data_IF_562769314934
#
_entry.id   IF_562769314934
#
_cell.length_a   1.000
_cell.length_b   1.000
_cell.length_c   1.000
_cell.angle_alpha   90.00
_cell.angle_beta   90.00
_cell.angle_gamma   90.00
#
_symmetry.space_group_name_H-M   'P 1'
#
loop_
_entity.id
_entity.type
_entity.pdbx_description
1 polymer ?
#
# COMPACT_ATOMS: atom_id res chain seq x y z
N UNK A 1 -46.53 45.42 19.90
CA UNK A 1 -46.60 43.62 19.78
C UNK A 1 -46.26 42.91 19.01
N UNK A 2 -46.21 43.59 17.17
CA UNK A 2 -45.71 42.60 16.53
C UNK A 2 -44.13 42.36 16.63
N UNK A 3 -43.47 43.16 16.85
CA UNK A 3 -41.67 43.23 17.20
C UNK A 3 -41.41 42.67 17.91
N UNK A 4 -42.43 42.35 18.83
CA UNK A 4 -42.20 41.17 20.17
C UNK A 4 -42.28 39.87 19.91
N UNK A 5 -43.63 39.60 18.69
CA UNK A 5 -43.23 38.63 18.09
C UNK A 5 -42.69 37.95 17.24
N UNK A 6 -42.07 38.72 16.39
CA UNK A 6 -41.15 38.61 15.47
C UNK A 6 -40.01 38.56 16.07
N UNK A 7 -39.44 39.13 16.74
CA UNK A 7 -37.94 38.55 18.14
C UNK A 7 -38.17 37.50 18.62
N UNK A 8 -39.16 36.30 19.41
CA UNK A 8 -39.76 35.59 20.02
C UNK A 8 -39.38 34.46 18.94
N UNK A 9 -40.26 34.64 17.56
CA UNK A 9 -40.17 33.65 16.19
C UNK A 9 -38.54 33.35 15.74
N UNK A 10 -37.77 34.60 15.84
CA UNK A 10 -36.83 34.58 15.10
C UNK A 10 -35.68 33.96 16.31
N UNK A 11 -35.65 34.35 17.84
CA UNK A 11 -34.95 33.55 19.00
C UNK A 11 -35.57 31.97 19.04
N UNK A 12 -36.74 31.65 18.88
CA UNK A 12 -37.22 30.20 18.71
C UNK A 12 -36.37 29.90 17.55
N UNK A 13 -36.60 30.25 16.40
CA UNK A 13 -36.13 29.61 15.38
C UNK A 13 -34.32 29.54 15.29
N UNK A 14 -33.78 30.04 15.60
CA UNK A 14 -32.38 30.22 15.81
C UNK A 14 -32.37 29.25 17.13
N UNK A 15 -33.21 28.96 18.08
CA UNK A 15 -32.45 28.14 18.74
C UNK A 15 -33.03 26.31 18.55
N UNK A 16 -33.83 26.41 17.65
CA UNK A 16 -34.32 25.23 17.02
C UNK A 16 -33.30 24.52 16.15
N UNK A 17 -32.69 25.58 15.49
CA UNK A 17 -31.52 25.16 14.19
C UNK A 17 -29.72 24.87 15.62
N UNK A 18 -29.59 25.89 16.33
CA UNK A 18 -29.00 25.27 17.37
C UNK A 18 -29.09 24.15 18.00
N UNK A 19 -30.22 23.59 18.43
CA UNK A 19 -30.45 22.33 18.82
C UNK A 19 -30.27 21.23 18.03
N UNK A 20 -30.67 21.27 16.91
CA UNK A 20 -30.82 20.36 16.11
C UNK A 20 -28.87 20.41 15.61
N UNK A 21 -28.12 21.72 15.73
CA UNK A 21 -26.96 21.35 15.22
C UNK A 21 -25.93 20.71 16.76
N UNK A 22 -26.58 20.83 17.26
CA UNK A 22 -26.02 20.11 18.79
C UNK A 22 -26.16 18.72 18.81
N UNK A 23 -27.71 18.22 18.21
CA UNK A 23 -27.95 16.98 18.03
C UNK A 23 -27.31 16.24 17.33
N UNK A 24 -27.34 16.38 16.08
CA UNK A 24 -26.49 15.47 14.56
C UNK A 24 -25.09 16.16 15.67
N UNK A 25 -24.29 16.91 16.20
CA UNK A 25 -22.82 17.14 16.58
C UNK A 25 -22.45 16.19 17.83
N UNK A 26 -23.53 15.57 18.51
CA UNK A 26 -23.37 14.42 19.61
C UNK A 26 -24.04 13.49 18.84
N UNK A 27 -24.40 12.93 18.01
CA UNK A 27 -24.80 11.64 16.97
C UNK A 27 -23.40 11.58 16.35
N UNK A 28 -23.00 12.65 15.64
CA UNK A 28 -21.70 12.24 15.09
C UNK A 28 -20.06 12.22 16.04
N UNK A 29 -20.17 12.76 17.34
CA UNK A 29 -19.27 12.60 18.18
C UNK A 29 -19.43 10.87 18.69
N UNK A 30 -20.48 10.89 19.30
CA UNK A 30 -20.68 9.22 19.71
C UNK A 30 -20.50 8.05 18.40
N UNK A 31 -21.28 8.26 16.85
CA UNK A 31 -20.54 7.46 16.10
C UNK A 31 -19.47 7.20 15.80
N UNK A 32 -18.42 8.38 15.79
CA UNK A 32 -16.69 8.71 15.53
C UNK A 32 -16.64 7.57 16.91
N UNK A 33 -16.95 7.54 17.85
CA UNK A 33 -16.11 7.00 19.30
C UNK A 33 -16.53 5.71 19.15
N UNK A 34 -17.23 5.48 18.90
CA UNK A 34 -17.93 4.04 19.14
C UNK A 34 -17.79 3.41 17.74
N UNK A 35 -18.13 3.92 16.48
CA UNK A 35 -17.52 3.18 15.15
C UNK A 35 -16.25 2.99 14.19
N UNK A 36 -15.89 4.14 14.58
CA UNK A 36 -14.38 5.11 13.98
C UNK A 36 -13.51 4.55 14.66
N UNK A 37 -13.46 5.04 15.93
CA UNK A 37 -12.28 4.97 16.43
C UNK A 37 -12.19 3.65 17.06
N UNK A 38 -11.40 2.66 16.46
CA UNK A 38 -11.38 0.95 17.16
C UNK A 38 -9.95 0.57 17.16
N UNK A 39 -9.25 -0.36 17.76
CA UNK A 39 -8.10 -0.93 17.20
C UNK A 39 -8.10 -1.47 16.46
N UNK A 40 -7.04 -1.92 15.49
CA UNK A 40 -7.17 -2.63 14.63
C UNK A 40 -7.42 -3.98 15.18
N UNK A 41 -8.11 -5.18 14.28
CA UNK A 41 -8.04 -6.20 14.35
C UNK A 41 -6.86 -7.01 13.70
N UNK A 42 -6.19 -7.79 15.19
CA UNK A 42 -4.79 -8.26 14.56
C UNK A 42 -5.70 -10.07 13.89
N UNK A 43 -5.17 -10.48 12.83
CA UNK A 43 -5.73 -12.03 12.62
C UNK A 43 -4.71 -13.06 12.13
N UNK A 44 -3.99 -13.47 12.72
CA UNK A 44 -3.03 -14.65 12.31
C UNK A 44 -3.29 -15.73 13.22
N UNK A 45 -2.71 -16.69 13.09
CA UNK A 45 -2.62 -17.78 14.23
C UNK A 45 -1.81 -17.62 14.91
N UNK A 46 -2.31 -18.52 16.08
CA UNK A 46 -1.85 -18.07 17.54
C UNK A 46 -0.35 -19.09 17.42
N UNK A 47 0.62 -18.01 18.27
CA UNK A 47 2.16 -18.32 17.79
C UNK A 47 3.65 -17.47 18.11
N UNK A 48 4.42 -17.93 17.97
CA UNK A 48 5.42 -16.86 17.80
C UNK A 48 5.49 -15.30 17.45
N UNK A 49 4.85 -15.49 16.05
CA UNK A 49 4.87 -14.18 15.50
C UNK A 49 3.81 -13.59 15.61
N UNK A 50 2.33 -13.94 15.87
CA UNK A 50 1.63 -13.64 17.05
C UNK A 50 1.85 -12.59 18.37
N UNK A 51 2.82 -13.04 19.08
CA UNK A 51 3.43 -12.79 20.34
C UNK A 51 4.11 -11.55 20.29
N UNK A 52 5.34 -11.97 19.08
CA UNK A 52 6.18 -10.94 18.56
C UNK A 52 5.26 -9.62 18.09
N UNK A 53 3.58 -9.75 17.54
CA UNK A 53 3.38 -8.99 17.46
C UNK A 53 2.74 -7.61 18.43
N UNK A 54 2.07 -8.67 19.03
CA UNK A 54 1.21 -8.14 20.48
C UNK A 54 2.11 -7.81 21.29
N UNK A 55 3.49 -8.21 21.56
CA UNK A 55 4.49 -7.34 22.42
C UNK A 55 5.30 -5.86 21.74
N UNK A 56 5.60 -5.91 20.28
CA UNK A 56 6.34 -5.67 20.25
C UNK A 56 6.29 -4.08 19.09
N UNK A 57 4.40 -4.18 18.83
CA UNK A 57 4.28 -3.52 17.61
C UNK A 57 2.76 -2.80 18.83
N UNK A 58 3.41 -1.98 19.50
CA UNK A 58 2.38 -0.97 20.39
C UNK A 58 0.89 -0.46 19.95
N UNK A 59 1.34 -0.14 18.14
CA UNK A 59 0.38 0.41 17.44
C UNK A 59 -1.03 -0.66 17.07
N UNK A 60 -0.64 -1.44 17.10
CA UNK A 60 -1.78 -2.76 17.13
C UNK A 60 -2.65 -2.90 18.20
N UNK A 61 -1.82 -2.51 19.66
CA UNK A 61 -3.17 -2.64 20.82
C UNK A 61 -3.73 -1.26 20.70
N UNK A 62 -3.38 -0.09 20.17
CA UNK A 62 -3.50 1.39 20.11
C UNK A 62 -4.96 1.43 19.23
N UNK A 63 -5.94 2.04 19.83
CA UNK A 63 -6.91 3.02 18.91
C UNK A 63 -6.32 3.62 17.98
N UNK A 64 -7.01 3.31 16.89
CA UNK A 64 -6.67 4.19 15.30
C UNK A 64 -7.69 5.29 15.52
N UNK A 65 -6.72 6.31 15.44
CA UNK A 65 -7.94 7.82 15.34
C UNK A 65 -8.20 8.32 13.87
N UNK A 66 -8.58 8.10 13.02
CA UNK A 66 -8.78 8.83 11.74
C UNK A 66 -8.93 9.82 11.76
N UNK A 67 -8.47 11.23 10.92
CA UNK A 67 -8.94 12.67 10.65
C UNK A 67 -11.02 12.17 10.83
N UNK A 68 -11.23 13.36 11.64
CA UNK A 68 -12.97 13.15 12.12
C UNK A 68 -13.30 13.76 10.74
N UNK A 69 -13.32 14.93 10.29
CA UNK A 69 -13.91 14.99 9.29
C UNK A 69 -13.61 14.67 7.55
N UNK A 70 -12.45 13.56 7.89
CA UNK A 70 -12.15 13.01 6.44
C UNK A 70 -12.52 11.26 6.82
N UNK A 71 -13.45 10.35 7.53
CA UNK A 71 -13.67 9.13 7.68
C UNK A 71 -14.27 8.25 6.35
N UNK A 72 -14.84 9.27 5.37
CA UNK A 72 -15.51 8.35 4.21
C UNK A 72 -14.00 8.12 3.46
N UNK A 73 -14.27 6.28 3.16
CA UNK A 73 -13.04 5.63 2.57
C UNK A 73 -12.52 6.45 1.37
N UNK A 74 -13.64 6.71 0.60
CA UNK A 74 -12.83 7.53 -0.50
C UNK A 74 -12.03 9.18 -0.63
N UNK A 75 -12.77 9.68 0.09
CA UNK A 75 -12.17 10.97 1.12
C UNK A 75 -10.99 10.63 1.69
N UNK A 76 -10.67 9.76 1.99
CA UNK A 76 -9.00 9.19 2.93
C UNK A 76 -8.65 8.44 1.71
N UNK A 77 -8.36 8.44 0.65
CA UNK A 77 -8.07 7.50 -0.62
C UNK A 77 -7.43 8.81 -0.85
N UNK A 78 -8.34 9.62 -1.70
CA UNK A 78 -7.92 10.68 -2.41
C UNK A 78 -7.48 12.00 -2.05
N UNK A 79 -7.86 12.31 -0.46
CA UNK A 79 -7.26 13.48 -0.10
C UNK A 79 -5.72 12.67 1.35
N UNK A 80 -5.82 11.54 1.34
CA UNK A 80 -4.21 10.99 1.73
C UNK A 80 -3.63 11.13 1.24
N UNK A 81 -3.41 11.16 -0.52
CA UNK A 81 -2.70 11.28 -1.55
C UNK A 81 -2.29 12.41 -1.69
N UNK A 82 -3.50 13.29 -1.94
CA UNK A 82 -2.95 14.51 -2.24
C UNK A 82 -2.52 15.31 -0.95
N UNK A 83 -3.24 14.99 0.17
CA UNK A 83 -2.42 15.92 1.88
C UNK A 83 -0.93 15.62 1.22
N UNK A 84 -0.45 14.26 1.64
CA UNK A 84 0.97 13.79 1.83
C UNK A 84 1.74 14.33 -0.01
N UNK A 85 1.01 14.75 -0.93
CA UNK A 85 1.83 14.90 -1.74
C UNK A 85 2.63 16.11 -1.73
N UNK A 86 1.76 17.08 -1.22
CA UNK A 86 1.95 18.46 -0.87
C UNK A 86 2.89 18.88 0.29
N UNK A 87 2.55 18.04 1.60
CA UNK A 87 2.97 18.46 2.56
C UNK A 87 4.49 17.46 2.85
N UNK A 88 4.57 16.47 2.41
CA UNK A 88 5.67 15.34 2.47
C UNK A 88 6.81 16.03 1.30
N UNK A 89 7.96 16.16 2.14
CA UNK A 89 9.29 16.93 1.55
C UNK A 89 9.99 16.03 -0.18
N UNK A 90 10.06 15.98 -0.76
CA UNK A 90 10.76 14.78 -1.78
C UNK A 90 11.87 14.39 -1.25
N UNK A 91 12.17 12.89 -1.45
CA UNK A 91 13.38 11.86 -1.37
C UNK A 91 14.17 12.68 -2.51
N UNK A 92 15.62 12.87 -1.86
CA UNK A 92 16.58 12.88 -3.71
C UNK A 92 17.21 11.25 -3.61
N UNK A 93 17.40 10.87 -4.15
CA UNK A 93 18.09 9.50 -4.74
C UNK A 93 18.67 9.44 -5.85
N UNK A 94 19.78 8.32 -5.54
CA UNK A 94 20.66 8.09 -6.87
C UNK A 94 20.03 6.88 -7.38
N UNK A 95 20.30 6.85 -9.10
CA UNK A 95 19.38 5.77 -9.54
C UNK A 95 20.25 4.85 -10.32
N UNK A 96 20.11 3.66 -9.91
CA UNK A 96 21.12 2.45 -10.33
C UNK A 96 20.15 2.17 -11.41
N UNK A 97 20.22 1.51 -12.49
CA UNK A 97 19.86 0.99 -13.59
C UNK A 97 20.52 -0.38 -13.49
N UNK A 98 19.70 -1.37 -13.06
CA UNK A 98 19.49 -3.07 -13.54
C UNK A 98 18.87 -3.27 -14.61
N UNK A 99 20.29 -4.00 -15.48
CA UNK A 99 19.53 -4.93 -16.66
C UNK A 99 19.08 -6.29 -15.94
N UNK A 100 18.16 -6.62 -16.56
CA UNK A 100 17.33 -8.10 -16.45
C UNK A 100 17.91 -9.25 -17.47
N UNK A 101 18.02 -10.18 -16.58
CA UNK A 101 18.12 -11.42 -17.89
C UNK A 101 17.22 -11.53 -19.30
N UNK A 102 16.09 -11.03 -19.27
CA UNK A 102 15.72 -10.78 -20.93
C UNK A 102 15.80 -9.71 -21.49
N UNK A 103 16.97 -9.10 -21.44
CA UNK A 103 17.23 -7.74 -21.89
C UNK A 103 16.18 -6.63 -21.34
N UNK A 104 15.23 -6.82 -20.63
CA UNK A 104 14.72 -5.69 -19.49
C UNK A 104 15.74 -4.54 -19.50
N UNK A 105 14.81 -3.77 -18.28
CA UNK A 105 15.79 -2.98 -17.21
C UNK A 105 14.48 -2.38 -16.29
N UNK A 106 15.02 -2.04 -15.56
CA UNK A 106 14.51 -1.36 -14.05
C UNK A 106 15.18 -0.38 -13.39
N UNK A 107 14.82 0.44 -12.55
CA UNK A 107 15.53 1.16 -12.02
C UNK A 107 15.22 0.79 -10.53
N UNK A 108 16.42 1.17 -9.56
CA UNK A 108 16.81 0.87 -8.27
C UNK A 108 16.85 2.47 -7.57
N UNK A 109 16.04 3.38 -6.79
CA UNK A 109 16.50 4.29 -6.25
C UNK A 109 16.99 4.10 -5.03
N UNK A 110 18.36 4.53 -4.60
CA UNK A 110 18.63 4.43 -3.61
C UNK A 110 18.61 5.89 -2.49
N UNK A 111 18.04 6.29 -1.69
CA UNK A 111 18.01 7.35 -1.34
C UNK A 111 19.30 7.63 -0.57
N UNK A 112 19.57 8.99 -0.90
CA UNK A 112 20.65 9.48 -0.51
C UNK A 112 20.88 9.83 1.11
N UNK A 113 21.91 9.11 1.92
CA UNK A 113 22.09 9.54 2.93
C UNK A 113 22.60 10.69 3.51
N UNK A 114 22.04 11.52 4.71
CA UNK A 114 22.56 12.77 5.06
C UNK A 114 24.04 12.08 5.42
N UNK A 115 24.93 12.81 5.34
CA UNK A 115 26.58 12.76 5.46
C UNK A 115 26.89 12.32 7.28
N UNK A 116 26.23 12.55 8.12
CA UNK A 116 26.51 11.74 9.61
C UNK A 116 25.84 10.32 10.03
N UNK A 117 25.17 9.59 8.82
CA UNK A 117 24.94 8.49 9.14
C UNK A 117 25.85 7.33 8.36
N UNK A 118 26.66 7.95 7.83
CA UNK A 118 27.70 7.18 6.97
C UNK A 118 28.87 6.77 7.95
N UNK A 119 29.54 7.05 9.13
CA UNK A 119 30.63 6.98 9.91
C UNK A 119 30.35 6.29 11.70
N UNK A 120 30.07 5.12 11.53
CA UNK A 120 29.78 4.18 12.98
C UNK A 120 29.50 2.48 12.70
N UNK A 121 29.10 2.17 11.53
CA UNK A 121 28.47 0.86 11.75
C UNK A 121 29.35 -0.05 11.46
N UNK A 122 29.81 -0.81 12.23
CA UNK A 122 30.96 -1.75 12.12
C UNK A 122 29.91 -3.50 11.93
N UNK A 123 28.76 -3.13 11.00
CA UNK A 123 28.23 -4.06 10.53
C UNK A 123 27.67 -3.94 9.28
N UNK A 124 26.94 -4.14 8.53
CA UNK A 124 26.29 -4.46 7.22
C UNK A 124 24.86 -3.91 7.96
N UNK A 125 24.25 -3.00 7.12
CA UNK A 125 23.33 -2.26 7.79
C UNK A 125 22.00 -3.28 6.90
N UNK A 126 20.87 -2.81 7.52
CA UNK A 126 19.81 -3.29 6.89
C UNK A 126 19.33 -2.67 5.40
N UNK A 127 18.49 -3.31 4.66
CA UNK A 127 18.08 -2.81 3.38
C UNK A 127 16.49 -3.15 3.70
N UNK A 128 16.05 -1.20 3.60
CA UNK A 128 14.28 -1.72 3.20
C UNK A 128 14.34 -1.35 1.64
N UNK A 129 13.58 -2.49 0.70
CA UNK A 129 13.27 -2.59 -0.43
C UNK A 129 11.99 -1.72 -0.28
N UNK A 130 11.47 -0.91 -1.21
CA UNK A 130 9.87 -0.66 -1.72
C UNK A 130 9.48 -0.73 -2.83
N UNK A 131 7.92 -1.56 -3.19
CA UNK A 131 7.67 -1.54 -4.15
C UNK A 131 6.46 -0.89 -4.37
N UNK A 132 6.36 0.07 -4.95
CA UNK A 132 5.32 1.13 -4.88
C UNK A 132 4.19 0.41 -6.06
N UNK A 133 3.03 1.56 -5.41
CA UNK A 133 1.60 0.14 -6.31
C UNK A 133 1.34 0.93 -7.82
N UNK A 134 0.66 0.33 -8.73
CA UNK A 134 0.02 0.85 -9.60
C UNK A 134 0.35 2.17 -10.03
N UNK A 135 1.20 2.05 -11.87
CA UNK A 135 1.45 3.26 -12.03
C UNK A 135 2.53 4.60 -10.56
N UNK A 136 2.82 3.99 -9.75
CA UNK A 136 3.70 4.35 -8.86
C UNK A 136 5.35 4.64 -9.23
N UNK A 137 5.85 5.60 -8.67
CA UNK A 137 7.22 5.31 -8.62
C UNK A 137 7.63 5.31 -7.02
N UNK A 138 9.65 6.38 -7.30
CA UNK A 138 10.04 6.27 -6.13
C UNK A 138 9.67 7.64 -5.42
N UNK A 139 8.72 9.07 -6.27
CA UNK A 139 8.03 10.08 -5.65
C UNK A 139 6.89 9.56 -5.23
N UNK A 140 6.16 8.70 -4.92
CA UNK A 140 4.75 8.70 -4.70
C UNK A 140 4.61 8.84 -2.98
N UNK A 141 3.75 9.50 -2.95
CA UNK A 141 3.66 10.05 -1.34
C UNK A 141 4.20 8.94 -0.47
N UNK A 142 3.59 7.77 -0.30
CA UNK A 142 3.21 6.49 0.46
C UNK A 142 4.93 6.41 0.62
N UNK A 143 5.82 6.45 -0.53
CA UNK A 143 6.97 5.94 -0.59
C UNK A 143 8.25 6.65 0.30
N UNK A 144 7.81 8.04 -0.11
CA UNK A 144 8.10 9.31 1.06
C UNK A 144 8.11 9.16 2.80
N UNK A 145 6.57 8.53 2.81
CA UNK A 145 6.22 8.30 3.77
C UNK A 145 7.72 6.81 4.92
N UNK A 146 7.58 6.22 3.72
CA UNK A 146 8.51 4.57 4.37
C UNK A 146 10.00 4.83 3.75
N UNK A 147 10.26 6.07 3.31
CA UNK A 147 11.84 6.82 3.37
C UNK A 147 12.08 7.36 4.77
N UNK A 148 11.11 7.49 5.28
CA UNK A 148 11.45 8.32 6.85
C UNK A 148 11.62 6.75 7.67
N UNK A 149 11.01 5.98 7.57
CA UNK A 149 10.96 4.86 8.10
C UNK A 149 12.69 3.79 8.34
N UNK A 150 13.20 4.05 7.38
CA UNK A 150 14.74 3.53 7.05
C UNK A 150 15.79 4.42 7.69
N UNK A 151 15.59 5.71 7.82
CA UNK A 151 16.15 6.38 8.96
C UNK A 151 15.97 6.31 10.56
N UNK A 152 14.84 6.10 10.71
CA UNK A 152 14.95 5.50 12.20
C UNK A 152 15.61 4.18 12.29
N UNK A 153 15.59 3.19 11.39
CA UNK A 153 15.99 1.65 12.01
C UNK A 153 17.18 1.55 11.44
N UNK A 154 18.28 2.76 11.22
CA UNK A 154 19.51 2.66 10.57
C UNK A 154 19.38 1.83 9.84
N UNK A 155 19.00 1.74 8.37
CA UNK A 155 18.72 1.45 7.18
C UNK A 155 19.25 1.74 6.24
N UNK A 156 19.84 1.21 5.22
CA UNK A 156 19.18 1.61 3.98
C UNK A 156 17.91 1.83 2.91
N UNK A 157 17.98 2.25 2.08
CA UNK A 157 16.46 2.81 1.60
C UNK A 157 16.60 2.59 0.06
N UNK A 158 15.78 1.51 -0.67
CA UNK A 158 15.73 1.61 -1.77
C UNK A 158 14.55 1.45 -2.51
N UNK A 159 13.85 1.67 -3.62
CA UNK A 159 12.86 1.69 -4.14
C UNK A 159 12.84 1.05 -6.12
N UNK A 160 12.18 0.00 -5.85
CA UNK A 160 12.24 -0.75 -7.45
C UNK A 160 11.10 -0.61 -7.69
N UNK A 161 11.68 0.83 -8.74
CA UNK A 161 10.02 1.04 -9.95
C UNK A 161 10.63 -0.13 -11.38
N UNK A 162 9.49 -0.33 -11.03
CA UNK A 162 9.18 -1.31 -12.46
C UNK A 162 9.38 -0.88 -13.41
N UNK A 163 9.72 -2.28 -14.35
CA UNK A 163 9.43 -1.45 -15.97
C UNK A 163 9.26 -0.64 -16.81
N UNK A 164 9.20 1.02 -17.07
CA UNK A 164 8.09 1.60 -17.98
C UNK A 164 8.19 2.99 -16.87
N UNK A 165 8.90 2.69 -15.57
CA UNK A 165 7.73 4.08 -14.31
C UNK A 165 9.03 4.62 -14.16
N UNK A 166 8.89 5.48 -13.57
CA UNK A 166 9.53 6.75 -12.80
C UNK A 166 10.98 6.59 -13.98
N UNK A 167 10.40 7.07 -14.94
CA UNK A 167 11.05 7.93 -16.35
C UNK A 167 12.13 6.77 -16.70
N UNK A 168 11.95 6.05 -16.74
CA UNK A 168 12.99 4.62 -17.26
C UNK A 168 12.13 4.67 -18.18
N UNK A 169 12.84 4.57 -19.69
CA UNK A 169 12.48 4.04 -21.09
C UNK A 169 12.52 1.88 -20.43
N UNK A 170 11.04 1.12 -21.48
CA UNK A 170 11.34 -0.05 -21.89
C UNK A 170 12.68 -0.33 -22.60
N UNK A 171 13.25 -0.96 -22.53
CA UNK A 171 14.39 -2.07 -23.87
C UNK A 171 13.52 -3.09 -24.05
N UNK A 172 12.62 -3.54 -23.85
CA UNK A 172 11.97 -4.89 -24.35
C UNK A 172 10.31 -4.51 -24.78
N UNK A 173 9.69 -5.04 -25.06
CA UNK A 173 8.16 -4.60 -25.32
C UNK A 173 7.23 -5.51 -23.98
N UNK A 174 7.79 -5.45 -22.92
CA UNK A 174 7.18 -5.85 -21.83
C UNK A 174 7.02 -4.93 -20.65
N UNK A 175 5.99 -4.81 -19.71
CA UNK A 175 5.65 -4.22 -19.00
C UNK A 175 5.73 -5.21 -17.67
N UNK A 176 5.02 -4.86 -16.66
CA UNK A 176 4.72 -5.63 -15.36
C UNK A 176 3.32 -5.78 -14.97
N UNK A 177 3.25 -6.87 -14.37
CA UNK A 177 1.81 -7.27 -14.04
C UNK A 177 1.67 -7.57 -12.19
N UNK A 178 0.55 -8.08 -11.65
CA UNK A 178 0.50 -8.39 -10.52
C UNK A 178 1.23 -9.96 -10.28
N UNK A 179 1.06 -10.63 -11.29
CA UNK A 179 1.56 -11.69 -11.04
C UNK A 179 3.91 -11.87 -11.53
N UNK A 180 4.30 -10.95 -11.99
CA UNK A 180 5.39 -10.27 -12.31
C UNK A 180 6.59 -10.56 -11.15
N UNK A 181 6.40 -11.37 -10.43
CA UNK A 181 7.79 -11.32 -9.51
C UNK A 181 9.06 -12.02 -9.90
N UNK A 182 9.42 -12.44 -11.17
CA UNK A 182 10.43 -12.81 -11.74
C UNK A 182 11.32 -11.67 -11.69
N UNK A 183 11.22 -10.64 -12.19
CA UNK A 183 12.11 -9.20 -11.64
C UNK A 183 12.43 -8.65 -10.76
N UNK A 184 10.97 -8.97 -9.40
CA UNK A 184 11.66 -8.33 -8.53
C UNK A 184 12.81 -9.94 -7.97
N UNK A 185 12.61 -10.83 -8.07
CA UNK A 185 13.83 -12.36 -7.90
C UNK A 185 15.30 -11.81 -8.30
N UNK A 186 15.01 -11.11 -9.02
CA UNK A 186 16.34 -10.43 -9.72
C UNK A 186 16.66 -9.40 -9.08
N UNK A 187 16.13 -8.28 -9.02
CA UNK A 187 16.34 -6.90 -7.91
C UNK A 187 16.73 -7.31 -6.22
N UNK A 188 15.46 -8.74 -6.01
CA UNK A 188 16.09 -8.92 -4.62
C UNK A 188 17.33 -9.52 -4.25
N UNK A 189 18.25 -10.62 -5.53
CA UNK A 189 19.46 -10.95 -5.19
C UNK A 189 20.57 -9.40 -5.49
N UNK A 190 20.05 -8.27 -6.66
CA UNK A 190 20.87 -7.40 -7.18
C UNK A 190 21.02 -6.38 -5.47
N UNK A 191 19.96 -6.33 -4.41
CA UNK A 191 20.17 -5.04 -3.39
C UNK A 191 20.50 -5.77 -2.62
N UNK A 192 20.62 -7.98 -2.10
CA UNK A 192 21.30 -8.37 -1.64
C UNK A 192 22.90 -8.35 -1.37
N UNK A 193 23.36 -8.56 -3.05
CA UNK A 193 24.65 -8.84 -3.10
C UNK A 193 25.29 -7.23 -2.53
N UNK A 194 24.71 -6.11 -2.82
CA UNK A 194 25.00 -5.05 -2.23
C UNK A 194 24.78 -4.60 -0.50
N UNK A 195 23.70 -5.19 0.41
CA UNK A 195 23.75 -5.81 1.26
C UNK A 195 24.68 -6.42 1.96
N UNK A 196 25.60 -6.74 1.43
CA UNK A 196 26.92 -7.03 2.38
C UNK A 196 26.25 -8.02 3.31
N UNK A 197 25.38 -8.92 3.51
CA UNK A 197 24.97 -9.63 4.57
C UNK A 197 23.88 -8.80 5.50
N UNK A 198 23.67 -7.86 5.25
CA UNK A 198 22.37 -6.64 6.16
C UNK A 198 21.48 -7.69 5.73
N UNK A 199 20.19 -7.38 6.96
CA UNK A 199 19.13 -7.98 6.65
C UNK A 199 18.33 -7.05 5.83
N UNK A 200 17.13 -8.20 4.73
CA UNK A 200 16.38 -7.23 3.77
C UNK A 200 15.24 -7.17 4.22
N UNK A 201 14.88 -6.11 4.41
CA UNK A 201 13.06 -5.99 4.61
C UNK A 201 12.75 -5.68 3.47
N UNK A 202 11.28 -5.99 3.37
CA UNK A 202 10.58 -5.29 2.30
C UNK A 202 9.07 -5.38 2.67
N UNK A 203 8.55 -3.79 2.11
CA UNK A 203 7.22 -3.01 1.86
C UNK A 203 6.86 -3.02 0.47
N UNK A 204 5.63 -3.93 0.51
CA UNK A 204 4.93 -2.91 -1.04
C UNK A 204 3.76 -2.54 -0.85
N UNK A 205 3.51 -2.07 -1.71
CA UNK A 205 1.95 -0.76 -1.60
C UNK A 205 1.41 -1.02 -3.04
N UNK A 206 0.12 -1.62 -2.65
CA UNK A 206 -1.45 -1.75 -3.20
C UNK A 206 -0.39 -3.04 -4.36
N UNK A 207 -0.47 -2.48 -5.62
CA UNK A 207 -0.12 -4.03 -6.54
C UNK A 207 1.12 -4.22 -6.06
N UNK A 208 2.10 -3.24 -5.95
CA UNK A 208 3.69 -3.31 -5.20
C UNK A 208 3.42 -4.95 -4.05
N UNK A 209 2.60 -4.52 -3.10
CA UNK A 209 2.54 -5.88 -2.23
C UNK A 209 2.02 -7.21 -3.17
N UNK A 210 1.02 -7.11 -4.42
CA UNK A 210 0.96 -7.91 -4.92
C UNK A 210 2.17 -8.79 -5.12
N UNK A 211 2.50 -7.97 -6.21
CA UNK A 211 3.76 -8.66 -6.88
C UNK A 211 4.70 -9.32 -5.58
N UNK A 212 5.38 -8.61 -4.16
CA UNK A 212 5.78 -8.79 -3.07
C UNK A 212 5.42 -9.92 -2.60
N UNK A 213 3.56 -10.46 -2.57
CA UNK A 213 3.25 -11.55 -2.05
C UNK A 213 3.63 -12.53 -2.91
N UNK A 214 3.45 -12.98 -4.27
CA UNK A 214 3.53 -13.49 -5.44
C UNK A 214 4.79 -14.20 -5.33
N UNK A 215 5.93 -13.45 -4.96
CA UNK A 215 7.50 -13.47 -5.07
C UNK A 215 7.66 -14.32 -3.57
N UNK A 216 7.20 -13.93 -2.19
CA UNK A 216 6.97 -14.40 -0.95
C UNK A 216 6.58 -16.14 -0.91
N UNK A 217 5.53 -16.13 -1.95
CA UNK A 217 4.40 -17.59 -1.83
C UNK A 217 5.41 -18.26 -2.95
N UNK A 218 6.00 -17.96 -3.92
CA UNK A 218 6.49 -18.98 -4.80
C UNK A 218 8.36 -19.28 -4.27
N UNK A 219 8.57 -18.80 -3.72
CA UNK A 219 9.90 -18.74 -2.99
C UNK A 219 9.75 -19.64 -1.44
N UNK A 220 8.71 -19.52 -0.99
CA UNK A 220 8.46 -20.03 0.43
C UNK A 220 9.63 -19.75 1.01
N UNK A 221 10.52 -20.74 1.79
CA UNK A 221 11.20 -20.64 2.90
C UNK A 221 12.80 -20.16 2.29
N UNK A 222 12.65 -20.37 0.59
CA UNK A 222 13.81 -20.17 -0.01
C UNK A 222 13.68 -18.06 -0.62
N UNK A 223 12.78 -17.56 -0.40
CA UNK A 223 12.56 -16.12 0.05
C UNK A 223 13.52 -15.04 0.55
N UNK A 224 14.28 -14.54 -0.01
CA UNK A 224 15.39 -14.16 0.40
C UNK A 224 15.11 -12.23 1.10
N UNK A 225 14.41 -12.13 1.72
CA UNK A 225 13.70 -11.63 2.33
C UNK A 225 13.34 -11.80 3.96
N UNK A 226 13.82 -10.93 4.76
CA UNK A 226 13.73 -11.16 6.56
C UNK A 226 12.75 -10.79 6.83
N UNK A 227 11.85 -9.89 6.47
CA UNK A 227 10.48 -9.72 7.05
C UNK A 227 9.94 -8.50 5.71
N UNK A 228 8.81 -8.59 5.86
CA UNK A 228 7.49 -7.91 4.78
C UNK A 228 6.80 -7.44 5.12
N UNK A 229 5.96 -6.06 4.79
CA UNK A 229 4.93 -5.57 5.22
C UNK A 229 4.42 -5.58 3.71
N UNK A 230 2.69 -5.32 3.43
CA UNK A 230 1.82 -5.34 2.58
C UNK A 230 0.85 -4.15 2.96
N UNK A 231 1.09 -3.18 2.39
CA UNK A 231 -0.03 -1.94 2.92
C UNK A 231 -1.54 -1.94 1.62
N UNK A 232 -2.30 -2.22 2.08
CA UNK A 232 -3.56 -1.81 1.04
C UNK A 232 -3.93 -2.84 -0.29
N UNK A 233 -3.12 -3.92 -0.32
CA UNK A 233 -2.84 -4.85 -1.22
C UNK A 233 -4.35 -5.47 -1.37
N UNK A 234 -4.66 -5.70 -2.69
CA UNK A 234 -5.72 -6.53 -2.96
C UNK A 234 -5.82 -8.03 -3.45
N UNK A 235 -5.67 -8.58 -1.66
CA UNK A 235 -5.07 -10.48 -1.59
C UNK A 235 -5.91 -10.89 -2.28
N UNK A 236 -7.50 -10.65 -3.01
CA UNK A 236 -8.36 -10.77 -3.12
C UNK A 236 -8.93 -10.33 -4.83
N UNK A 237 -7.90 -10.42 -5.92
CA UNK A 237 -8.53 -9.65 -7.00
C UNK A 237 -9.51 -9.35 -7.45
N UNK A 238 -9.72 -11.12 -7.74
CA UNK A 238 -11.33 -11.12 -8.66
C UNK A 238 -12.72 -10.35 -7.64
N UNK A 239 -12.68 -10.80 -6.42
CA UNK A 239 -13.21 -9.92 -5.43
C UNK A 239 -13.51 -8.36 -5.71
N UNK A 240 -12.14 -8.47 -5.38
CA UNK A 240 -11.54 -6.86 -5.45
C UNK A 240 -11.69 -6.15 -6.82
N UNK A 241 -12.28 -6.41 -7.81
CA UNK A 241 -11.98 -6.10 -8.89
C UNK A 241 -13.91 -5.67 -9.25
N UNK A 242 -14.53 -6.58 -8.84
CA UNK A 242 -15.91 -6.31 -8.59
C UNK A 242 -16.16 -4.94 -7.68
N UNK A 243 -15.95 -4.61 -6.64
CA UNK A 243 -15.68 -3.36 -5.74
C UNK A 243 -15.19 -2.45 -6.10
N UNK A 244 -14.09 -2.61 -7.15
CA UNK A 244 -13.50 -1.06 -8.27
C UNK A 244 -14.45 -0.95 -9.31
N UNK A 245 -15.71 -1.69 -9.70
CA UNK A 245 -16.38 -1.32 -10.50
C UNK A 245 -17.43 -0.55 -10.29
N UNK A 246 -17.57 -1.09 -8.82
CA UNK A 246 -19.18 -0.26 -8.28
C UNK A 246 -19.05 1.07 -8.63
N UNK A 247 -20.44 1.55 -8.92
CA UNK A 247 -20.56 2.77 -9.61
C UNK A 247 -21.08 3.69 -8.16
N UNK A 248 -21.01 5.10 -8.10
CA UNK A 248 -20.14 5.87 -8.91
C UNK A 248 -18.90 6.31 -8.71
N UNK A 249 -18.65 6.09 -7.32
CA UNK A 249 -17.31 6.64 -6.92
C UNK A 249 -16.23 6.00 -6.79
N UNK A 250 -16.26 4.68 -6.81
CA UNK A 250 -15.23 3.53 -7.25
C UNK A 250 -14.85 3.26 -8.75
N UNK A 251 -15.93 3.73 -9.21
CA UNK A 251 -15.88 3.34 -11.11
C UNK A 251 -14.86 4.53 -11.54
N UNK A 252 -15.34 6.26 -10.61
CA UNK A 252 -14.28 7.32 -11.11
C UNK A 252 -12.75 7.02 -10.57
N UNK A 253 -12.84 6.19 -9.32
CA UNK A 253 -11.46 6.11 -9.08
C UNK A 253 -11.19 5.17 -10.29
N UNK A 254 -11.67 3.97 -10.78
CA UNK A 254 -10.99 2.99 -11.64
C UNK A 254 -10.34 3.72 -12.78
N UNK A 255 -11.47 4.61 -13.21
CA UNK A 255 -11.11 5.26 -14.42
C UNK A 255 -10.11 6.11 -14.08
N UNK A 256 -9.99 6.93 -13.00
CA UNK A 256 -8.60 7.56 -12.99
C UNK A 256 -7.52 6.72 -12.95
N UNK A 257 -7.29 5.70 -12.48
CA UNK A 257 -6.49 4.59 -12.62
C UNK A 257 -6.12 4.14 -14.02
N UNK A 258 -7.13 3.79 -14.65
CA UNK A 258 -6.80 3.09 -15.97
C UNK A 258 -6.64 4.23 -17.30
N UNK A 259 -6.68 5.67 -16.92
CA UNK A 259 -6.31 6.98 -17.28
C UNK A 259 -4.78 6.78 -17.28
N UNK A 260 -4.40 6.49 -16.05
CA UNK A 260 -2.85 6.41 -15.83
C UNK A 260 -1.93 5.18 -16.62
N UNK A 261 -2.85 3.86 -16.88
CA UNK A 261 -2.19 3.20 -17.54
C UNK A 261 -2.09 3.14 -18.43
N UNK A 262 -3.04 3.55 -19.31
CA UNK A 262 -3.03 4.18 -20.52
C UNK A 262 -2.16 5.21 -20.81
N UNK A 263 -1.96 6.21 -20.20
CA UNK A 263 -0.70 7.31 -20.41
C UNK A 263 0.48 6.58 -20.33
N UNK A 264 1.07 5.52 -19.73
CA UNK A 264 1.96 4.46 -18.93
C UNK A 264 2.57 3.77 -20.49
N UNK A 265 1.57 2.83 -21.17
CA UNK A 265 1.30 2.45 -22.25
C UNK A 265 1.75 3.22 -23.53
N UNK A 266 1.38 4.62 -23.75
CA UNK A 266 1.47 5.39 -24.31
C UNK A 266 2.21 6.12 -24.48
N UNK A 267 3.60 6.07 -23.36
CA UNK A 267 4.50 6.67 -23.40
C UNK A 267 5.91 5.81 -23.84
N UNK A 268 5.79 4.64 -24.31
CA UNK A 268 6.40 3.62 -24.41
C UNK A 268 6.24 3.23 -25.63
N UNK A 269 6.97 3.37 -26.93
CA UNK A 269 6.56 3.11 -28.48
C UNK A 269 6.93 1.95 -28.34
N UNK A 270 7.65 0.52 -27.98
CA UNK A 270 7.54 -0.60 -28.24
C UNK A 270 6.26 -1.10 -27.78
N UNK A 271 5.57 -0.95 -27.00
CA UNK A 271 4.02 -1.37 -26.56
C UNK A 271 3.52 -0.68 -27.44
N UNK A 272 3.25 -0.11 -28.83
CA UNK A 272 2.19 -0.23 -29.59
C UNK A 272 2.31 -1.35 -30.50
N UNK A 273 2.89 -1.91 -30.60
CA UNK A 273 2.93 -2.73 -32.13
C UNK A 273 3.26 -4.27 -31.02
N UNK A 274 2.13 -4.67 -30.26
CA UNK A 274 1.95 -5.55 -30.02
C UNK A 274 0.88 -6.58 -30.32
N UNK A 275 0.11 -7.30 -29.95
CA UNK A 275 -0.91 -8.27 -30.39
C UNK A 275 -2.20 -8.20 -29.81
N UNK A 276 -2.20 -7.11 -29.31
CA UNK A 276 -3.47 -6.07 -28.34
C UNK A 276 -4.28 -5.52 -29.31
N UNK A 277 -5.73 -5.02 -29.57
CA UNK A 277 -6.11 -3.74 -30.26
C UNK A 277 -5.61 -2.53 -29.38
N UNK A 278 -4.93 -1.79 -30.05
CA UNK A 278 -4.28 -0.42 -29.57
C UNK A 278 -4.95 1.07 -29.67
N UNK A 279 -6.75 0.40 -30.40
CA UNK A 279 -7.43 1.15 -30.49
C UNK A 279 -8.54 0.96 -28.98
N UNK A 280 -8.76 0.10 -28.58
CA UNK A 280 -9.11 -0.96 -27.78
C UNK A 280 -8.56 -0.55 -26.01
N UNK A 281 -7.17 -0.15 -26.30
CA UNK A 281 -6.59 -0.24 -25.15
C UNK A 281 -6.65 1.56 -24.55
N UNK A 282 -6.85 2.15 -26.11
CA UNK A 282 -6.82 3.78 -25.53
C UNK A 282 -8.36 4.41 -25.34
N UNK A 283 -9.13 3.50 -25.63
CA UNK A 283 -10.78 3.55 -24.90
C UNK A 283 -10.93 2.98 -23.59
N UNK A 284 -10.14 2.05 -23.54
CA UNK A 284 -10.43 1.78 -21.50
C UNK A 284 -11.08 3.00 -20.79
N UNK A 285 -11.62 2.99 -20.17
CA UNK A 285 -12.10 3.32 -19.12
C UNK A 285 -12.51 2.85 -17.42
N UNK A 286 -12.08 1.44 -17.30
CA UNK A 286 -11.94 1.08 -16.37
C UNK A 286 -10.86 -0.04 -16.29
N UNK A 287 -10.18 -0.08 -14.96
CA UNK A 287 -8.85 -0.94 -14.90
C UNK A 287 -9.03 -2.56 -15.31
N UNK A 288 -10.14 -2.85 -15.30
CA UNK A 288 -11.17 -4.11 -15.70
C UNK A 288 -10.62 -4.24 -17.23
N UNK A 289 -11.37 -2.78 -17.78
CA UNK A 289 -11.28 -3.08 -18.92
C UNK A 289 -9.84 -3.11 -20.17
N UNK A 290 -9.19 -2.09 -19.06
CA UNK A 290 -7.55 -2.26 -19.65
C UNK A 290 -7.26 -3.97 -18.96
N UNK A 291 -7.25 -4.63 -18.74
CA UNK A 291 -6.62 -5.64 -17.98
C UNK A 291 -7.11 -6.35 -19.07
N UNK A 292 -7.95 -6.61 -19.45
CA UNK A 292 -8.66 -7.44 -20.78
C UNK A 292 -8.23 -6.94 -21.63
N UNK A 293 -8.22 -5.96 -22.17
CA UNK A 293 -7.76 -5.03 -23.86
C UNK A 293 -5.90 -5.05 -23.67
N UNK A 294 -5.35 -5.28 -22.45
CA UNK A 294 -4.07 -4.98 -22.39
C UNK A 294 -2.99 -6.03 -22.12
N UNK A 295 -3.63 -6.47 -20.70
CA UNK A 295 -2.84 -6.91 -19.98
C UNK A 295 -2.86 -8.76 -19.70
N UNK A 296 -3.81 -9.18 -20.00
CA UNK A 296 -4.45 -10.28 -20.09
C UNK A 296 -3.68 -11.15 -21.32
N UNK A 297 -3.98 -10.33 -22.15
CA UNK A 297 -2.98 -10.77 -23.85
C UNK A 297 -1.77 -10.58 -23.65
N UNK A 298 -1.20 -9.07 -23.02
CA UNK A 298 0.25 -8.96 -22.97
C UNK A 298 1.02 -10.04 -22.57
N UNK A 299 0.65 -10.71 -21.30
CA UNK A 299 1.10 -11.60 -20.42
C UNK A 299 0.24 -13.60 -20.62
N UNK A 300 -0.31 -13.22 -21.55
CA UNK A 300 -0.38 -14.95 -22.30
C UNK A 300 -1.56 -15.33 -21.62
N UNK A 301 -2.41 -14.56 -20.54
CA UNK A 301 -3.71 -15.29 -20.02
C UNK A 301 -4.56 -15.82 -20.66
N UNK A 302 -4.91 -15.34 -21.71
CA UNK A 302 -5.78 -15.51 -22.76
C UNK A 302 -7.51 -14.70 -22.21
N UNK A 303 -7.46 -14.41 -20.70
CA UNK A 303 -9.01 -13.63 -20.45
C UNK A 303 -8.69 -12.97 -19.45
N UNK A 304 -9.32 -12.00 -18.81
CA UNK A 304 -8.67 -11.30 -17.57
C UNK A 304 -9.27 -11.89 -16.36
N UNK A 305 -10.02 -12.77 -16.11
CA UNK A 305 -10.74 -13.90 -15.40
C UNK A 305 -9.16 -14.77 -15.35
N UNK A 306 -8.88 -15.39 -15.86
CA UNK A 306 -7.91 -15.65 -15.82
C UNK A 306 -6.66 -15.43 -15.32
N UNK A 307 -6.44 -13.74 -15.50
CA UNK A 307 -5.23 -13.08 -15.01
C UNK A 307 -5.42 -12.76 -13.59
N UNK A 308 -6.78 -12.34 -13.11
CA UNK A 308 -7.23 -11.71 -11.61
C UNK A 308 -7.60 -13.37 -10.79
N UNK A 309 -7.59 -14.70 -11.11
CA UNK A 309 -7.33 -15.90 -10.47
C UNK A 309 -6.29 -16.01 -10.03
N UNK A 310 -4.81 -15.68 -11.15
CA UNK A 310 -3.83 -16.00 -10.90
C UNK A 310 -2.75 -14.83 -10.39
N UNK A 311 -3.49 -13.62 -10.46
CA UNK A 311 -2.85 -12.61 -9.62
C UNK A 311 -3.30 -12.52 -7.92
N UNK A 312 -4.78 -13.25 -7.82
CA UNK A 312 -5.56 -13.93 -6.13
C UNK A 312 -4.53 -14.41 -5.37
N UNK A 313 -4.07 -13.55 -4.44
CA UNK A 313 -3.13 -14.29 -3.07
C UNK A 313 -3.93 -15.17 -2.38
N UNK A 314 -5.13 -15.25 -1.96
CA UNK A 314 -5.96 -15.62 -1.00
C UNK A 314 -5.39 -17.20 -0.66
N UNK A 315 -5.70 -18.09 -1.83
CA UNK A 315 -4.92 -19.63 -1.76
C UNK A 315 -3.55 -19.65 -1.29
N UNK A 316 -2.77 -18.74 -1.75
CA UNK A 316 -1.65 -18.66 -1.68
C UNK A 316 -0.45 -18.21 -0.44
N UNK A 317 -1.75 -17.45 0.44
CA UNK A 317 -0.83 -17.07 1.52
C UNK A 317 -0.49 -18.13 2.30
N UNK A 318 -0.79 -19.33 2.73
CA UNK A 318 -0.54 -20.42 3.31
C UNK A 318 1.45 -21.23 3.08
N UNK A 319 1.48 -20.50 1.73
CA UNK A 319 2.81 -20.59 0.99
C UNK A 319 4.04 -20.17 1.53
N UNK A 320 3.45 -18.70 2.13
CA UNK A 320 4.52 -17.81 2.27
C UNK A 320 5.30 -18.15 3.52
N UNK A 321 6.40 -17.95 3.90
CA UNK A 321 7.51 -18.83 4.97
C UNK A 321 8.00 -17.55 5.67
N UNK A 322 7.79 -16.52 4.85
CA UNK A 322 8.77 -14.65 5.79
C UNK A 322 7.75 -14.42 6.64
N UNK A 323 8.38 -13.77 7.67
CA UNK A 323 7.35 -12.84 8.42
C UNK A 323 6.77 -11.53 7.43
N UNK A 324 5.39 -12.27 7.43
CA UNK A 324 4.37 -11.03 6.34
C UNK A 324 3.28 -10.05 7.26
N UNK A 325 3.18 -8.84 7.30
CA UNK A 325 2.17 -8.24 7.74
C UNK A 325 1.70 -7.44 7.02
N UNK A 326 0.04 -7.52 7.10
CA UNK A 326 -0.81 -6.79 5.76
C UNK A 326 -1.28 -5.78 6.61
N UNK A 327 -1.36 -4.88 6.57
CA UNK A 327 -2.19 -3.59 6.78
C UNK A 327 -3.18 -3.29 5.96
N UNK A 328 -4.33 -3.60 6.20
CA UNK A 328 -5.33 -3.57 5.50
C UNK A 328 -6.55 -2.11 6.19
N UNK A 329 -7.36 -1.83 5.71
CA UNK A 329 -8.29 -0.85 6.46
C UNK A 329 -9.89 -1.58 6.01
N UNK A 330 -11.08 -2.05 6.58
CA UNK A 330 -12.13 -2.52 6.55
C UNK A 330 -13.18 -1.76 5.92
N UNK A 331 -12.74 -0.48 5.27
CA UNK A 331 -13.62 0.54 4.49
C UNK A 331 -12.77 0.64 3.17
N UNK A 332 -11.94 -0.05 2.88
CA UNK A 332 -11.22 -0.05 1.74
C UNK A 332 -12.05 -0.09 0.22
N UNK A 333 -11.81 0.89 -0.24
CA UNK A 333 -12.99 0.90 -1.63
C UNK A 333 -13.15 -0.29 -3.04
N UNK A 334 -11.58 -0.62 -2.79
CA UNK A 334 -11.39 -1.43 -3.17
C UNK A 334 -11.13 -3.27 -2.58
N UNK A 335 -10.78 -2.83 -1.59
CA UNK A 335 -10.96 -4.22 -0.90
C UNK A 335 -11.38 -4.41 0.47
N UNK A 336 -12.18 -4.10 0.57
CA UNK A 336 -13.57 -3.63 1.82
C UNK A 336 -13.27 -5.25 2.86
N UNK A 337 -13.62 -5.33 4.08
CA UNK A 337 -13.34 -6.27 5.25
C UNK A 337 -14.22 -7.81 4.40
N UNK A 338 -14.87 -7.78 3.89
CA UNK A 338 -15.55 -9.34 3.42
C UNK A 338 -15.35 -9.38 2.45
N UNK A 339 -13.79 -9.16 2.02
CA UNK A 339 -13.12 -9.43 0.82
C UNK A 339 -12.08 -10.17 1.16
N UNK A 340 -11.52 -9.50 2.05
CA UNK A 340 -10.11 -10.11 3.15
C UNK A 340 -9.95 -11.29 3.24
N UNK A 341 -9.35 -12.11 3.36
CA UNK A 341 -9.03 -13.13 3.39
C UNK A 341 -8.87 -13.73 4.70
N UNK A 342 -9.19 -13.47 5.53
CA UNK A 342 -9.82 -13.59 7.50
C UNK A 342 -9.67 -15.27 7.43
N UNK A 343 -9.91 -16.07 7.05
CA UNK A 343 -9.44 -17.46 7.41
C UNK A 343 -8.02 -17.90 7.19
N UNK A 344 -7.53 -17.15 5.98
CA UNK A 344 -6.67 -17.95 5.19
C UNK A 344 -5.21 -17.20 6.27
N UNK A 345 -5.42 -16.40 6.94
CA UNK A 345 -4.29 -15.17 7.30
C UNK A 345 -4.42 -16.10 8.61
N UNK A 346 -5.86 -16.32 9.17
CA UNK A 346 -5.97 -16.98 10.46
C UNK A 346 -5.03 -18.33 11.14
N UNK A 347 -5.29 -19.15 9.76
CA UNK A 347 -4.66 -20.17 9.88
C UNK A 347 -3.14 -20.06 9.47
N UNK A 348 -2.58 -19.36 9.16
CA UNK A 348 -1.23 -18.52 8.56
C UNK A 348 0.19 -18.48 10.11
N UNK A 349 0.63 -19.79 10.13
CA UNK A 349 1.76 -18.81 10.90
C UNK A 349 3.10 -17.97 10.66
N UNK A 350 2.87 -17.16 9.36
CA UNK A 350 3.76 -16.36 9.17
C UNK A 350 3.19 -15.02 8.70
N UNK A 351 2.16 -15.16 7.96
CA UNK A 351 0.99 -14.44 7.32
C UNK A 351 -0.30 -13.76 8.80
N UNK A 352 0.17 -12.34 9.12
CA UNK A 352 -0.69 -11.41 10.04
C UNK A 352 -1.46 -10.17 8.97
N UNK A 353 -2.99 -10.18 9.29
CA UNK A 353 -3.42 -9.21 8.85
C UNK A 353 -3.89 -8.38 9.89
N UNK A 354 -3.43 -6.84 9.81
CA UNK A 354 -3.78 -5.65 10.62
C UNK A 354 -5.27 -5.08 9.84
N UNK A 355 -6.28 -5.07 10.62
CA UNK A 355 -6.95 -4.18 9.91
C UNK A 355 -8.07 -3.10 10.93
N UNK A 356 -7.49 -1.95 10.17
CA UNK A 356 -8.28 -1.16 11.07
C UNK A 356 -9.69 -0.57 10.41
N UNK A 357 -11.08 -0.06 11.21
CA UNK A 357 -11.64 0.11 10.96
C UNK A 357 -11.84 1.07 9.93
N UNK A 358 -11.15 1.85 9.60
CA UNK A 358 -11.43 3.23 8.42
C UNK A 358 -9.83 3.36 8.16
N UNK A 359 -9.35 4.45 6.70
CA UNK A 359 -8.19 4.25 5.99
C UNK A 359 -8.20 4.48 4.93
N UNK A 360 -9.40 3.47 4.26
CA UNK A 360 -9.88 3.86 2.53
C UNK A 360 -8.26 2.78 2.03
N UNK A 361 -8.04 3.07 0.39
CA UNK A 361 -7.23 2.57 0.12
C UNK A 361 -5.56 3.71 0.40
N UNK A 362 -4.98 2.99 0.65
CA UNK A 362 -3.32 3.88 1.47
C UNK A 362 -3.67 5.15 2.05
N UNK A 363 -4.87 5.79 2.33
CA UNK A 363 -4.95 6.55 2.66
C UNK A 363 -4.61 6.99 4.50
N UNK A 364 -5.01 6.22 5.33
CA UNK A 364 -5.07 5.56 6.65
C UNK A 364 -4.33 7.53 7.72
N UNK A 365 -5.17 8.32 7.45
CA UNK A 365 -5.04 9.67 8.04
C UNK A 365 -5.65 9.78 9.12
N UNK A 366 -4.94 10.58 10.52
CA UNK A 366 -5.25 10.56 11.19
C UNK A 366 -4.98 11.87 11.83
N UNK A 367 -5.80 12.36 13.26
CA UNK A 367 -5.62 13.92 13.72
C UNK A 367 -6.54 14.44 13.63
N UNK A 368 -6.77 15.27 14.22
CA UNK A 368 -7.77 16.45 14.13
C UNK A 368 -7.38 17.12 12.98
N UNK A 369 -6.05 17.79 12.54
CA UNK A 369 -5.69 18.32 11.27
C UNK A 369 -4.19 17.02 10.64
N UNK A 370 -4.05 16.36 9.62
CA UNK A 370 -3.40 16.08 9.39
C UNK A 370 -1.92 16.70 8.70
N UNK A 371 -2.27 18.28 8.82
CA UNK A 371 -0.88 18.91 8.59
C UNK A 371 0.54 18.54 9.22
N UNK A 372 0.71 18.53 10.72
CA UNK A 372 1.23 18.82 11.29
C UNK A 372 1.90 17.34 11.22
N UNK A 373 1.73 15.98 11.53
CA UNK A 373 1.86 14.59 10.70
C UNK A 373 2.45 14.83 9.60
N UNK A 374 1.93 15.25 8.45
CA UNK A 374 2.71 15.71 7.77
C UNK A 374 3.99 16.28 7.16
N UNK A 375 4.01 16.74 7.99
CA UNK A 375 5.61 17.81 7.88
C UNK A 375 6.32 16.77 8.64
N UNK A 376 6.27 16.05 9.62
CA UNK A 376 6.70 14.84 9.54
C UNK A 376 6.08 13.42 9.30
N UNK A 377 7.19 12.72 8.44
CA UNK A 377 6.86 11.84 7.61
C UNK A 377 6.81 10.12 8.43
N UNK A 378 7.58 10.21 9.51
CA UNK A 378 7.85 9.27 10.23
C UNK A 378 6.56 8.88 11.44
N UNK A 379 5.66 10.33 11.85
CA UNK A 379 4.37 10.56 12.43
C UNK A 379 3.39 9.61 11.51
N UNK A 380 3.08 9.75 10.11
CA UNK A 380 2.35 9.03 9.35
C UNK A 380 2.10 7.44 9.89
N UNK A 381 0.52 7.09 10.05
CA UNK A 381 0.53 5.62 10.65
C UNK A 381 1.44 4.39 9.74
N UNK A 382 0.90 4.80 8.51
CA UNK A 382 2.10 4.05 7.91
C UNK A 382 3.18 3.48 8.13
N UNK A 383 3.78 4.75 8.11
CA UNK A 383 5.19 4.73 9.21
C UNK A 383 5.76 4.29 10.27
N UNK A 384 4.76 4.85 11.23
CA UNK A 384 4.60 4.18 12.64
C UNK A 384 5.07 2.88 12.68
N UNK A 385 3.75 2.11 11.93
CA UNK A 385 3.47 0.65 11.84
C UNK A 385 4.84 0.42 11.39
N UNK A 386 4.87 0.38 10.22
CA UNK A 386 6.10 0.06 9.69
C UNK A 386 7.47 -0.12 10.14
N UNK A 387 7.54 1.29 10.88
CA UNK A 387 9.27 1.03 12.00
C UNK A 387 9.02 -0.21 13.06
N UNK A 388 7.75 0.05 13.91
CA UNK A 388 7.66 -0.84 14.65
C UNK A 388 8.09 -2.18 14.45
N UNK A 389 7.19 -2.46 13.64
CA UNK A 389 7.66 -3.51 12.93
C UNK A 389 9.00 -4.31 12.61
N UNK A 390 9.55 -3.72 11.75
CA UNK A 390 10.63 -4.05 11.33
C UNK A 390 11.77 -3.71 12.79
N UNK A 391 11.18 -3.45 13.06
CA UNK A 391 11.94 -3.11 14.53
C UNK A 391 12.25 -4.14 15.57
N UNK A 392 11.13 -4.68 15.22
CA UNK A 392 10.64 -5.86 16.46
C UNK A 392 11.16 -6.99 15.59
N UNK A 393 11.43 -7.25 14.46
CA UNK A 393 11.87 -8.30 13.77
C UNK A 393 13.90 -8.23 13.72
N UNK A 394 14.06 -6.77 13.54
CA UNK A 394 15.23 -6.40 13.37
C UNK A 394 15.80 -7.17 14.79
N UNK A 395 15.07 -6.50 15.98
CA UNK A 395 15.44 -6.93 17.30
C UNK A 395 15.51 -8.83 17.48
N UNK A 396 14.35 -8.97 16.93
CA UNK A 396 14.42 -10.30 17.43
C UNK A 396 14.11 -11.39 16.09
N UNK A 397 14.70 -11.51 15.73
CA UNK A 397 14.60 -12.40 14.02
C UNK A 397 13.74 -13.68 14.80
N UNK A 398 12.80 -14.20 13.88
CA UNK A 398 11.73 -15.23 14.12
C UNK A 398 12.65 -16.34 13.30
N UNK A 399 12.36 -17.84 14.44
CA UNK A 399 12.93 -18.52 13.73
C UNK A 399 12.54 -19.02 12.48
N UNK A 400 13.37 -19.73 11.26
CA UNK A 400 12.93 -20.54 10.07
C UNK A 400 11.72 -21.26 10.18
N UNK A 401 10.87 -21.04 9.61
CA UNK A 401 9.47 -21.88 9.45
C UNK A 401 9.65 -23.81 9.43
N UNK A 402 9.46 -24.48 9.98
CA UNK A 402 9.51 -25.47 9.73
C UNK A 402 8.66 -26.05 8.45
N UNK A 403 9.42 -26.99 7.57
CA UNK A 403 8.23 -27.32 6.37
C UNK A 403 7.22 -27.63 6.45
#
# INVERSE_FOLDING_TARGET
MFNMLAAFLYVFEVKKELLVCFSLSVLYITYYLVEVVKKPMLICRAGDFRRLLEERVPLLGERYWPTPWCVESRLQTVLGSIIRSHLLPPVHYRREILKLSDGGQVALDWAEEPAASAAGAAGALPVLLVLPGLTGDSQADYVRCLAAVARRLPARFVVFNNRGLGGLPITTPRLYCAVSHDDLAEVVEAVRARAGGGALLAAGVSLGGLILGHYLAALGARAAVTAALVVSSPLDVVRGSECMERPPLNALLSYHMARNLRNTVRAHAPLRRGPWDWAAVQRCRSVRQFDEAFTATHFGFGSVEAYYRAATLRDKLRAVRVPLLCLCAADDPFQPLEVLPLGEAGESARVALAVTARGGHIGFLEGWWPAPPARQPHAQYIARLAQQYFAALLLRPLPPHPD
#
